data_IF_301803750461
#
_entry.id   IF_301803750461
#
_cell.length_a   1.000
_cell.length_b   1.000
_cell.length_c   1.000
_cell.angle_alpha   90.00
_cell.angle_beta   90.00
_cell.angle_gamma   90.00
#
_symmetry.space_group_name_H-M   'P 1'
#
loop_
_entity.id
_entity.type
_entity.pdbx_description
1 polymer ?
#
# COMPACT_ATOMS: atom_id res chain seq x y z
N UNK A 1 -4.99 -26.21 6.04
CA UNK A 1 -4.11 -24.73 6.48
C UNK A 1 -4.57 -23.82 7.48
N UNK A 2 -4.06 -23.97 8.59
CA UNK A 2 -4.71 -23.05 9.82
C UNK A 2 -4.56 -21.27 9.26
N UNK A 3 -5.92 -20.90 9.19
CA UNK A 3 -5.60 -19.32 8.92
C UNK A 3 -4.99 -18.49 9.89
N UNK A 4 -3.74 -17.58 9.67
CA UNK A 4 -3.02 -16.12 10.57
C UNK A 4 -3.83 -14.72 10.37
N UNK A 5 -3.43 -14.45 11.38
CA UNK A 5 -3.56 -13.04 11.84
C UNK A 5 -2.16 -12.38 11.86
N UNK A 6 -1.82 -11.37 11.13
CA UNK A 6 -0.70 -10.62 11.16
C UNK A 6 -1.13 -9.30 12.05
N UNK A 7 -0.49 -9.00 12.96
CA UNK A 7 -0.31 -7.89 13.86
C UNK A 7 0.86 -7.05 13.79
N UNK A 8 0.79 -5.62 13.56
CA UNK A 8 1.64 -4.68 13.53
C UNK A 8 0.98 -3.37 14.02
N UNK A 9 1.60 -3.39 15.47
CA UNK A 9 1.98 -2.53 16.77
C UNK A 9 2.87 -1.39 16.59
N UNK A 10 2.13 0.05 16.42
CA UNK A 10 2.56 1.03 16.21
C UNK A 10 3.50 1.81 17.08
N UNK A 11 2.75 0.94 18.61
CA UNK A 11 3.60 1.40 20.01
C UNK A 11 4.38 0.18 20.73
N UNK A 12 5.28 0.38 20.79
CA UNK A 12 5.43 -0.81 21.89
C UNK A 12 5.50 -1.33 22.98
N UNK A 13 4.27 -2.03 22.83
CA UNK A 13 3.31 -2.65 24.78
C UNK A 13 3.36 -4.40 24.10
N UNK A 14 4.52 -4.89 24.46
CA UNK A 14 4.58 -6.45 24.71
C UNK A 14 2.95 -6.82 25.20
N UNK A 15 2.87 -6.19 26.56
CA UNK A 15 1.97 -6.81 27.16
C UNK A 15 0.06 -6.90 26.37
N UNK A 16 0.18 -5.52 26.06
CA UNK A 16 -1.39 -5.61 25.31
C UNK A 16 -1.52 -6.04 24.19
N UNK A 17 -0.22 -6.32 23.29
CA UNK A 17 -0.12 -7.33 22.27
C UNK A 17 -0.25 -8.68 22.59
N UNK A 18 0.69 -9.47 23.33
CA UNK A 18 0.03 -10.55 24.31
C UNK A 18 -0.72 -10.93 24.45
N UNK A 19 -2.04 -10.44 24.91
CA UNK A 19 -3.28 -10.08 25.91
C UNK A 19 -4.18 -10.37 24.39
N UNK A 20 -3.97 -9.69 22.89
CA UNK A 20 -4.88 -9.77 22.05
C UNK A 20 -4.10 -11.20 20.71
N UNK A 21 -2.71 -11.62 20.91
CA UNK A 21 -2.42 -12.68 20.70
C UNK A 21 -3.21 -13.80 20.81
N UNK A 22 -3.14 -14.02 22.70
CA UNK A 22 -4.05 -14.41 23.49
C UNK A 22 -5.44 -14.82 23.07
N UNK A 23 -6.41 -13.92 23.17
CA UNK A 23 -7.81 -13.32 22.84
C UNK A 23 -7.97 -14.12 21.11
N UNK A 24 -6.95 -13.59 20.45
CA UNK A 24 -7.23 -14.65 18.95
C UNK A 24 -7.40 -15.98 18.77
N UNK A 25 -5.96 -16.36 19.93
CA UNK A 25 -5.79 -17.34 20.17
C UNK A 25 -6.97 -18.75 20.74
N UNK A 26 -7.51 -18.14 21.56
CA UNK A 26 -8.82 -18.24 22.40
C UNK A 26 -9.92 -18.75 21.21
N UNK A 27 -10.05 -17.86 20.16
CA UNK A 27 -10.80 -18.27 18.74
C UNK A 27 -10.37 -18.93 17.50
N UNK A 28 -9.23 -19.38 17.96
CA UNK A 28 -8.84 -20.86 17.03
C UNK A 28 -7.80 -20.09 15.62
N UNK A 29 -7.39 -18.80 15.78
CA UNK A 29 -6.35 -18.34 14.79
C UNK A 29 -5.24 -18.14 15.54
N UNK A 30 -4.50 -19.14 14.01
CA UNK A 30 -2.67 -18.24 14.71
C UNK A 30 -2.52 -17.05 14.32
N UNK A 31 -2.27 -16.22 15.57
CA UNK A 31 -1.46 -14.97 15.81
C UNK A 31 -0.01 -14.60 15.33
N UNK A 32 0.82 -14.18 14.73
CA UNK A 32 1.94 -13.11 14.09
C UNK A 32 1.57 -12.01 14.41
N UNK A 33 2.92 -11.50 15.00
CA UNK A 33 2.82 -9.33 14.60
C UNK A 33 4.48 -9.36 14.81
N UNK A 34 4.72 -7.71 14.79
CA UNK A 34 5.80 -7.27 14.56
C UNK A 34 5.35 -5.86 15.47
N UNK A 35 6.27 -5.05 16.21
CA UNK A 35 6.61 -3.81 16.30
C UNK A 35 6.73 -3.06 15.00
N UNK A 36 5.84 -1.70 15.01
CA UNK A 36 6.68 -1.24 13.88
C UNK A 36 7.69 -0.33 14.11
N UNK A 37 8.80 -0.51 12.67
CA UNK A 37 9.99 -0.20 12.56
C UNK A 37 9.97 1.67 11.71
N UNK A 38 10.18 2.50 12.36
CA UNK A 38 9.85 3.48 11.57
C UNK A 38 11.10 4.31 10.84
N UNK A 39 11.47 3.59 10.26
CA UNK A 39 12.58 3.36 8.94
C UNK A 39 12.38 3.39 7.84
N UNK A 40 11.87 4.35 6.85
CA UNK A 40 11.87 4.94 5.83
C UNK A 40 12.92 4.66 4.64
N UNK A 41 13.55 5.06 5.49
CA UNK A 41 14.83 5.21 4.69
C UNK A 41 15.16 4.05 4.01
N UNK A 42 15.29 2.93 5.11
CA UNK A 42 16.10 1.40 4.97
C UNK A 42 14.62 1.12 4.57
N UNK A 43 13.58 1.31 4.31
CA UNK A 43 12.33 0.79 3.40
C UNK A 43 12.06 -0.53 5.26
N UNK A 44 12.06 -0.58 6.48
CA UNK A 44 11.75 -1.58 7.19
C UNK A 44 10.66 -2.16 7.12
N UNK A 45 9.45 -1.37 6.32
CA UNK A 45 8.02 -1.58 6.09
C UNK A 45 7.99 -3.24 5.44
N UNK A 46 9.32 -3.67 4.70
CA UNK A 46 9.42 -5.03 3.94
C UNK A 46 9.39 -5.88 4.63
N UNK A 47 10.08 -5.89 5.76
CA UNK A 47 9.82 -6.89 7.03
C UNK A 47 8.85 -7.71 7.11
N UNK A 48 7.73 -6.64 6.94
CA UNK A 48 6.31 -6.97 7.30
C UNK A 48 5.54 -7.69 6.05
N UNK A 49 6.10 -6.66 5.07
CA UNK A 49 5.61 -7.80 3.37
C UNK A 49 5.94 -8.92 3.66
N UNK A 50 7.22 -9.91 3.88
CA UNK A 50 7.42 -10.68 4.21
C UNK A 50 6.41 -11.88 4.30
N UNK A 51 5.96 -11.51 5.52
CA UNK A 51 4.78 -12.51 6.64
C UNK A 51 3.24 -12.11 6.15
N UNK A 52 3.32 -10.96 5.49
CA UNK A 52 1.88 -10.14 5.23
C UNK A 52 1.30 -11.40 4.21
N UNK A 53 2.17 -11.28 3.04
CA UNK A 53 2.42 -12.13 1.82
C UNK A 53 2.03 -13.71 1.61
N UNK A 54 2.35 -14.34 3.00
CA UNK A 54 2.40 -16.13 3.13
C UNK A 54 0.78 -16.24 2.97
N UNK A 55 0.41 -17.38 2.02
CA UNK A 55 -0.83 -17.80 1.68
C UNK A 55 -1.72 -17.94 3.07
N UNK A 56 -1.27 -18.31 4.21
CA UNK A 56 -1.82 -18.67 5.18
C UNK A 56 -2.22 -17.15 6.04
N UNK A 57 -1.69 -16.22 5.92
CA UNK A 57 -1.79 -14.62 6.00
C UNK A 57 -3.41 -14.21 5.80
N UNK A 58 -4.47 -14.24 6.34
CA UNK A 58 -6.11 -14.16 6.00
C UNK A 58 -6.31 -12.68 6.61
N UNK A 59 -5.59 -12.02 7.48
CA UNK A 59 -6.27 -10.55 7.85
C UNK A 59 -5.24 -9.76 8.69
N UNK A 60 -5.54 -8.27 8.55
CA UNK A 60 -4.01 -7.59 9.15
C UNK A 60 -4.59 -7.02 10.20
N UNK A 61 -4.34 -6.76 11.35
CA UNK A 61 -4.63 -5.83 12.44
C UNK A 61 -3.20 -4.70 12.84
N UNK A 62 -3.84 -3.51 12.99
CA UNK A 62 -3.00 -2.60 13.10
C UNK A 62 -3.36 -2.00 14.51
N UNK A 63 -2.54 -2.18 15.05
CA UNK A 63 -3.13 -1.71 16.93
C UNK A 63 -2.24 -0.31 16.82
N UNK A 64 -2.33 0.85 17.18
CA UNK A 64 -2.13 2.17 17.29
C UNK A 64 -3.00 3.21 17.54
N UNK A 65 -2.69 4.03 18.45
CA UNK A 65 -3.57 5.13 18.82
C UNK A 65 -3.58 5.96 16.98
N UNK A 66 -4.15 7.36 17.17
CA UNK A 66 -4.70 8.03 15.69
C UNK A 66 -3.50 9.28 15.93
N UNK A 67 -2.72 9.10 17.31
CA UNK A 67 -1.73 10.03 16.52
C UNK A 67 -0.69 9.18 16.00
N UNK A 68 -0.48 8.23 16.16
CA UNK A 68 0.93 7.26 15.74
C UNK A 68 0.69 7.49 14.36
N UNK A 69 -1.16 6.93 13.64
CA UNK A 69 -1.00 7.95 12.19
C UNK A 69 -1.13 8.90 11.90
N UNK A 70 -1.35 9.86 12.94
CA UNK A 70 -1.21 11.32 12.17
C UNK A 70 0.47 11.57 11.98
N UNK A 71 1.14 10.69 12.33
CA UNK A 71 3.04 10.94 11.88
C UNK A 71 3.13 10.20 10.53
N UNK A 72 3.82 11.67 9.20
CA UNK A 72 3.72 11.74 8.18
C UNK A 72 4.81 10.39 7.99
N UNK A 73 5.46 9.76 8.25
CA UNK A 73 6.82 8.98 8.04
C UNK A 73 5.88 7.41 8.74
N UNK A 74 4.78 7.12 9.59
CA UNK A 74 4.14 5.66 9.88
C UNK A 74 2.78 5.75 9.12
N UNK A 75 2.47 6.97 8.72
CA UNK A 75 1.34 6.66 7.77
C UNK A 75 1.43 6.43 6.01
N UNK A 76 2.37 6.74 5.89
CA UNK A 76 3.33 6.49 4.52
C UNK A 76 3.59 5.79 4.78
N UNK A 77 5.08 4.48 5.21
CA UNK A 77 5.32 3.32 5.60
C UNK A 77 4.20 2.86 5.54
N UNK A 78 2.98 2.23 6.24
CA UNK A 78 1.88 2.16 6.32
C UNK A 78 0.77 1.87 5.04
N UNK A 79 0.78 2.79 4.08
CA UNK A 79 0.79 3.07 2.42
C UNK A 79 1.30 2.49 1.77
N UNK A 80 2.76 1.77 1.91
CA UNK A 80 3.55 1.64 1.03
C UNK A 80 3.29 -0.12 1.53
N UNK A 81 3.32 -0.30 2.46
CA UNK A 81 2.78 -1.91 2.75
C UNK A 81 1.28 -2.14 2.56
N UNK A 82 0.21 -1.36 2.53
CA UNK A 82 -0.46 -1.77 1.96
C UNK A 82 -0.87 -1.74 0.55
N UNK A 83 -0.25 -1.16 -0.22
CA UNK A 83 0.23 -1.03 -1.25
C UNK A 83 0.77 -2.83 -2.12
N UNK A 84 2.01 -2.99 -1.13
CA UNK A 84 2.40 -4.06 -1.44
C UNK A 84 1.46 -5.60 -1.23
N UNK A 85 0.65 -5.58 0.13
CA UNK A 85 -0.15 -6.30 0.29
C UNK A 85 -1.20 -6.72 -0.47
N UNK A 86 -2.09 -5.15 -1.07
CA UNK A 86 -3.23 -5.76 -2.19
C UNK A 86 -2.89 -5.88 -3.49
N UNK A 87 -1.56 -5.63 -3.99
CA UNK A 87 -0.81 -5.74 -5.34
C UNK A 87 -0.81 -7.42 -5.28
N UNK A 88 -0.74 -7.78 -4.14
CA UNK A 88 -0.73 -9.76 -4.07
C UNK A 88 -1.70 -10.06 -3.58
N UNK A 89 -2.64 -9.31 -2.72
CA UNK A 89 -3.55 -10.43 -2.35
C UNK A 89 -5.11 -9.83 -2.82
N UNK A 90 -5.12 -8.67 -3.12
CA UNK A 90 -6.13 -7.93 -3.77
C UNK A 90 -6.63 -7.00 -3.23
N UNK A 91 -7.65 -6.00 -3.22
CA UNK A 91 -7.49 -4.89 -2.50
C UNK A 91 -9.22 -5.23 -1.69
N UNK A 92 -9.12 -6.61 -1.77
CA UNK A 92 -10.63 -6.76 -0.40
C UNK A 92 -9.84 -7.77 0.66
N UNK A 93 -8.49 -7.64 0.53
CA UNK A 93 -7.69 -8.24 1.85
C UNK A 93 -8.26 -7.43 3.11
N UNK A 94 -9.00 -7.93 3.99
CA UNK A 94 -9.02 -7.55 5.59
C UNK A 94 -8.30 -6.96 6.27
N UNK A 95 -8.27 -5.30 6.62
CA UNK A 95 -7.79 -4.94 7.38
C UNK A 95 -8.50 -4.62 8.30
N UNK A 96 -8.01 -4.48 9.74
CA UNK A 96 -8.42 -3.83 11.08
C UNK A 96 -7.48 -2.99 11.52
N UNK A 97 -8.56 -1.68 11.73
CA UNK A 97 -7.66 -0.39 12.43
C UNK A 97 -8.18 -0.93 14.32
N UNK A 98 -6.62 -1.20 15.12
CA UNK A 98 -7.41 -1.68 16.79
C UNK A 98 -6.65 -0.27 17.25
N UNK A 99 -7.39 0.57 17.38
CA UNK A 99 -6.65 1.75 18.37
C UNK A 99 -6.93 1.54 20.15
N UNK A 100 -6.58 2.29 20.79
CA UNK A 100 -6.87 2.43 22.34
C UNK A 100 -8.45 2.29 22.41
N UNK A 101 -8.59 3.06 23.81
CA UNK A 101 -9.98 3.03 23.88
C UNK A 101 -11.07 4.12 23.43
N UNK A 102 -10.12 4.79 22.98
CA UNK A 102 -11.42 6.13 22.27
C UNK A 102 -10.48 6.24 20.58
N UNK A 103 -11.83 6.34 19.38
CA UNK A 103 -11.24 6.44 17.93
C UNK A 103 -12.42 8.10 17.98
N UNK A 104 -10.89 8.83 17.71
CA UNK A 104 -11.26 9.91 17.02
C UNK A 104 -12.36 9.98 16.04
N UNK A 105 -13.19 10.79 16.33
CA UNK A 105 -14.02 11.19 15.05
C UNK A 105 -13.82 11.75 13.62
N UNK A 106 -12.49 12.55 13.72
CA UNK A 106 -11.12 12.96 13.03
C UNK A 106 -10.92 11.93 12.12
N UNK A 107 -10.78 10.81 12.77
CA UNK A 107 -9.48 9.82 12.29
C UNK A 107 -9.62 9.88 10.67
N UNK A 108 -8.46 10.19 10.09
CA UNK A 108 -8.07 9.87 8.83
C UNK A 108 -7.24 8.86 8.46
N UNK A 109 -7.86 7.80 7.58
CA UNK A 109 -6.60 7.32 7.44
C UNK A 109 -6.10 6.76 5.84
N UNK A 110 -5.29 6.90 5.42
CA UNK A 110 -4.76 6.81 4.02
C UNK A 110 -5.53 5.91 3.24
N UNK A 111 -5.45 6.70 1.69
CA UNK A 111 -6.77 6.11 0.63
C UNK A 111 -6.51 4.59 0.81
N UNK A 112 -5.33 4.19 0.86
CA UNK A 112 -5.34 2.47 0.70
C UNK A 112 -5.60 1.63 2.03
N UNK A 113 -6.20 2.68 3.29
CA UNK A 113 -6.22 1.91 4.67
C UNK A 113 -7.79 2.27 4.97
N UNK A 114 -8.33 3.57 3.89
CA UNK A 114 -10.08 3.59 3.87
C UNK A 114 -10.86 2.64 4.32
N UNK A 115 -10.84 1.51 3.75
CA UNK A 115 -11.75 0.51 4.14
C UNK A 115 -11.30 -0.67 5.16
N UNK A 116 -10.41 -0.06 6.05
CA UNK A 116 -10.47 -0.46 7.13
C UNK A 116 -11.42 -0.56 8.43
N UNK A 117 -11.85 -1.68 8.96
CA UNK A 117 -13.01 -1.98 10.19
C UNK A 117 -12.44 -0.89 11.04
N UNK A 118 -12.39 -0.51 11.67
CA UNK A 118 -11.90 0.20 13.42
C UNK A 118 -12.81 -0.16 14.54
N UNK A 119 -12.54 -0.90 15.60
CA UNK A 119 -12.45 -1.56 16.15
C UNK A 119 -11.53 -1.41 17.12
N UNK A 120 -11.86 -0.79 18.52
CA UNK A 120 -11.06 -0.54 20.06
C UNK A 120 -10.23 -1.70 20.15
N UNK A 121 -9.24 -1.89 20.81
CA UNK A 121 -8.84 -2.63 21.23
C UNK A 121 -9.28 -3.22 22.10
N UNK A 122 -9.72 -2.98 23.40
CA UNK A 122 -10.63 -3.27 24.36
C UNK A 122 -12.31 -4.02 23.90
N UNK A 123 -12.44 -3.61 22.80
CA UNK A 123 -13.82 -4.11 21.97
C UNK A 123 -13.87 -5.52 22.65
N UNK A 124 -14.70 -5.90 23.06
CA UNK A 124 -15.01 -7.48 22.90
C UNK A 124 -15.80 -8.07 21.90
N UNK A 125 -15.55 -7.37 20.68
CA UNK A 125 -16.26 -8.02 19.37
C UNK A 125 -15.29 -8.08 18.59
N UNK A 126 -14.11 -7.77 19.28
CA UNK A 126 -12.20 -7.70 18.28
C UNK A 126 -12.28 -9.12 17.54
N UNK A 127 -12.33 -10.00 18.78
CA UNK A 127 -11.51 -11.43 18.73
C UNK A 127 -13.05 -12.23 17.27
N UNK A 128 -14.41 -11.81 18.16
CA UNK A 128 -15.20 -12.40 16.61
C UNK A 128 -14.90 -11.56 15.45
N UNK A 129 -15.06 -10.79 15.50
CA UNK A 129 -14.62 -10.04 14.14
C UNK A 129 -13.23 -10.23 13.34
N UNK A 130 -12.49 -10.36 13.52
CA UNK A 130 -11.34 -11.17 13.23
C UNK A 130 -11.17 -12.46 13.10
N UNK A 131 -11.94 -13.36 13.34
CA UNK A 131 -12.34 -14.60 13.15
C UNK A 131 -13.33 -14.56 12.15
N UNK A 132 -14.60 -13.82 11.94
CA UNK A 132 -15.29 -13.64 10.90
C UNK A 132 -14.33 -13.16 9.41
N UNK A 133 -13.65 -11.95 9.59
CA UNK A 133 -12.85 -11.81 8.72
C UNK A 133 -12.14 -12.60 7.53
N UNK A 134 -11.32 -13.34 9.00
CA UNK A 134 -10.39 -14.26 8.30
C UNK A 134 -11.11 -15.17 7.54
N UNK A 135 -11.97 -15.98 7.61
CA UNK A 135 -13.15 -16.61 7.58
C UNK A 135 -13.46 -16.70 6.42
N UNK A 136 -13.81 -15.08 6.21
CA UNK A 136 -15.05 -14.76 5.00
C UNK A 136 -13.93 -14.33 3.92
N UNK A 137 -13.80 -15.31 2.74
CA UNK A 137 -13.44 -14.62 1.27
C UNK A 137 -13.06 -12.70 0.99
N UNK A 138 -12.22 -12.85 0.71
CA UNK A 138 -12.11 -11.37 0.09
C UNK A 138 -12.98 -10.90 -1.00
N UNK A 139 -13.19 -9.82 -0.82
CA UNK A 139 -14.10 -9.54 -2.10
C UNK A 139 -13.45 -9.08 -3.43
N UNK A 140 -13.65 -9.92 -4.63
CA UNK A 140 -12.87 -9.45 -5.29
C UNK A 140 -12.96 -8.02 -5.74
N UNK A 141 -12.25 -7.20 -5.81
CA UNK A 141 -12.40 -5.88 -6.71
C UNK A 141 -11.62 -5.95 -8.03
N UNK A 142 -12.40 -5.59 -8.74
CA UNK A 142 -11.92 -5.83 -10.40
C UNK A 142 -11.03 -3.97 -10.50
N UNK A 143 -10.50 -4.14 -11.28
CA UNK A 143 -9.68 -2.37 -11.45
C UNK A 143 -8.93 -2.52 -12.37
N UNK A 144 -8.93 -1.73 -13.81
CA UNK A 144 -8.74 -1.20 -15.22
C UNK A 144 -6.61 -1.07 -14.93
N UNK A 145 -6.07 -1.23 -13.53
CA UNK A 145 -5.04 -1.37 -13.95
C UNK A 145 -4.27 -2.15 -12.34
N UNK A 146 -3.10 -2.06 -11.96
CA UNK A 146 -2.33 -2.74 -11.08
C UNK A 146 -1.48 -2.00 -10.66
N UNK A 147 -1.05 -1.89 -9.20
CA UNK A 147 -0.14 -0.73 -8.21
C UNK A 147 0.64 -1.09 -7.33
N UNK A 148 1.64 -0.98 -7.45
CA UNK A 148 2.50 -2.31 -6.77
C UNK A 148 3.97 -1.37 -6.09
N UNK A 149 4.52 -1.52 -5.31
CA UNK A 149 5.30 -1.37 -4.50
C UNK A 149 7.09 -2.10 -4.47
N UNK A 150 7.99 -1.56 -4.63
CA UNK A 150 9.14 -2.24 -4.56
C UNK A 150 10.08 -2.02 -3.39
N UNK A 151 11.00 -1.87 -2.17
CA UNK A 151 12.02 -1.39 -1.66
C UNK A 151 13.30 -2.14 -2.35
N UNK A 152 14.43 -1.44 -2.92
CA UNK A 152 15.35 -2.16 -3.27
C UNK A 152 16.46 -1.05 -1.56
N UNK A 153 16.98 -1.85 -0.99
CA UNK A 153 17.94 -1.45 -0.05
C UNK A 153 19.15 -0.81 -1.32
N UNK A 154 19.72 0.12 -0.61
CA UNK A 154 20.65 0.68 -1.50
C UNK A 154 20.75 1.34 -2.78
N UNK A 155 19.02 0.84 -3.63
CA UNK A 155 18.85 1.20 -5.31
C UNK A 155 18.01 2.73 -5.00
N UNK A 156 16.86 2.47 -4.31
CA UNK A 156 15.73 3.11 -4.00
C UNK A 156 14.19 2.59 -3.93
N UNK A 157 13.33 3.59 -3.75
CA UNK A 157 12.00 3.13 -3.58
C UNK A 157 11.57 3.35 -4.75
N UNK A 158 10.61 2.16 -5.21
CA UNK A 158 10.26 2.00 -6.66
C UNK A 158 8.67 1.60 -6.91
N UNK A 159 7.51 2.04 -7.36
CA UNK A 159 6.40 2.27 -7.77
C UNK A 159 6.01 1.46 -9.07
N UNK A 160 5.37 0.88 -8.96
CA UNK A 160 5.19 0.10 -9.98
C UNK A 160 3.41 0.15 -10.57
N UNK A 161 3.21 0.95 -11.90
CA UNK A 161 1.87 0.65 -12.60
C UNK A 161 1.66 0.76 -14.03
N UNK A 162 0.74 -0.62 -13.81
CA UNK A 162 -0.10 -1.39 -15.43
C UNK A 162 -0.99 -1.42 -15.24
N UNK A 163 -1.50 -1.79 -16.66
CA UNK A 163 -2.84 -1.78 -16.93
C UNK A 163 -3.37 -3.57 -16.80
N UNK A 164 -4.73 -3.60 -16.53
CA UNK A 164 -5.39 -4.91 -16.28
C UNK A 164 -5.66 -4.89 -18.23
N UNK A 165 -5.88 -4.30 -18.96
CA UNK A 165 -6.09 -3.88 -20.16
C UNK A 165 -5.09 -3.65 -21.12
N UNK A 166 -4.68 -3.04 -22.40
CA UNK A 166 -4.61 -2.37 -23.14
C UNK A 166 -3.41 -0.93 -22.34
N UNK A 167 -2.60 -0.33 -22.55
CA UNK A 167 -2.46 1.40 -22.34
C UNK A 167 -1.34 1.64 -23.56
N UNK A 168 -1.98 2.60 -24.17
CA UNK A 168 -0.92 3.43 -25.24
C UNK A 168 -0.42 4.58 -24.49
N UNK A 169 1.12 4.24 -24.18
CA UNK A 169 1.68 4.58 -23.22
C UNK A 169 1.44 5.00 -21.87
N UNK A 170 2.48 5.40 -20.95
CA UNK A 170 2.01 5.54 -19.16
C UNK A 170 2.85 6.65 -19.12
N UNK A 171 1.80 7.16 -17.96
CA UNK A 171 2.08 8.53 -17.18
C UNK A 171 2.31 7.49 -15.81
N UNK A 172 3.19 8.62 -14.74
CA UNK A 172 3.39 8.64 -13.68
C UNK A 172 4.02 9.68 -13.00
N UNK A 173 3.01 10.35 -12.01
CA UNK A 173 3.38 11.66 -11.58
C UNK A 173 3.47 11.82 -9.74
N UNK A 174 4.37 12.35 -8.95
CA UNK A 174 4.40 12.41 -8.00
C UNK A 174 4.30 13.79 -7.19
N UNK A 175 3.71 14.22 -6.23
CA UNK A 175 3.39 15.21 -5.47
C UNK A 175 4.32 15.35 -4.06
N UNK A 176 5.00 16.25 -4.12
CA UNK A 176 6.13 16.78 -3.07
C UNK A 176 7.65 15.73 -2.83
N UNK A 177 7.73 15.14 -4.04
CA UNK A 177 8.66 14.21 -3.97
C UNK A 177 9.46 14.47 -5.36
N UNK A 178 10.33 13.56 -5.79
CA UNK A 178 11.22 13.20 -7.14
C UNK A 178 11.17 12.32 -7.76
N UNK A 179 11.00 12.16 -9.12
CA UNK A 179 11.28 11.19 -9.69
C UNK A 179 12.54 11.22 -10.75
N UNK A 180 13.71 10.29 -10.57
CA UNK A 180 14.87 10.51 -10.91
C UNK A 180 15.55 9.13 -11.80
N UNK A 181 14.39 8.14 -12.52
CA UNK A 181 14.37 7.42 -12.58
C UNK A 181 13.39 6.65 -13.48
N UNK A 182 12.89 5.82 -14.59
CA UNK A 182 12.15 5.07 -14.50
C UNK A 182 12.32 3.83 -15.54
N UNK A 183 11.09 3.10 -16.17
CA UNK A 183 11.73 2.32 -16.69
C UNK A 183 10.18 1.09 -17.56
N UNK A 184 10.02 0.56 -18.88
CA UNK A 184 8.82 -0.67 -19.17
C UNK A 184 9.85 -1.74 -18.74
N UNK A 185 8.77 -2.38 -18.46
CA UNK A 185 9.14 -4.16 -18.38
C UNK A 185 8.03 -4.79 -18.22
N UNK A 186 8.63 -6.35 -17.49
CA UNK A 186 7.47 -7.08 -17.16
C UNK A 186 6.70 -6.88 -15.60
N UNK A 187 5.59 -7.03 -15.14
CA UNK A 187 4.81 -6.97 -13.99
C UNK A 187 5.30 -7.88 -13.00
N UNK A 188 5.36 -6.93 -11.73
CA UNK A 188 5.96 -7.95 -10.49
C UNK A 188 7.17 -7.83 -10.17
N UNK A 189 8.12 -6.62 -10.53
CA UNK A 189 9.74 -6.47 -10.06
C UNK A 189 10.07 -5.94 -10.82
N UNK A 190 11.18 -4.74 -10.17
CA UNK A 190 11.56 -3.76 -11.01
C UNK A 190 12.34 -4.59 -12.08
N UNK A 191 12.22 -4.10 -13.60
CA UNK A 191 13.09 -4.79 -14.66
C UNK A 191 14.66 -4.70 -14.60
N UNK A 192 15.51 -6.01 -14.83
CA UNK A 192 17.20 -5.34 -14.98
C UNK A 192 17.21 -4.63 -16.55
N UNK A 193 15.92 -4.70 -17.49
CA UNK A 193 16.42 -4.24 -18.47
C UNK A 193 15.33 -3.46 -19.00
N UNK A 194 14.90 -2.27 -19.49
CA UNK A 194 13.88 -1.67 -19.89
C UNK A 194 14.27 -0.89 -21.17
N UNK A 195 12.86 -0.57 -21.82
CA UNK A 195 13.12 -0.11 -22.92
C UNK A 195 11.75 1.21 -22.62
N UNK A 196 12.24 2.31 -23.17
CA UNK A 196 11.63 3.67 -23.32
C UNK A 196 11.35 4.49 -24.89
N UNK A 197 10.14 4.24 -25.03
CA UNK A 197 9.69 4.62 -26.45
C UNK A 197 9.34 6.43 -26.11
N UNK A 198 9.58 7.26 -26.97
CA UNK A 198 9.38 8.49 -26.39
C UNK A 198 9.46 8.80 -25.19
N UNK A 199 10.51 8.53 -24.39
CA UNK A 199 10.43 8.97 -23.06
C UNK A 199 10.45 10.29 -22.85
N UNK A 200 9.71 10.84 -21.65
CA UNK A 200 9.42 12.49 -21.04
C UNK A 200 9.38 12.65 -19.92
N UNK A 201 10.34 13.89 -19.31
CA UNK A 201 10.53 13.62 -17.78
C UNK A 201 10.41 15.22 -17.35
N UNK A 202 10.06 15.48 -16.36
CA UNK A 202 9.50 16.55 -15.42
C UNK A 202 8.50 17.20 -16.30
N UNK A 203 6.95 16.56 -16.65
CA UNK A 203 6.09 17.08 -16.94
C UNK A 203 5.21 17.51 -15.82
N UNK A 204 4.69 18.59 -15.88
CA UNK A 204 4.07 19.87 -14.98
C UNK A 204 2.29 19.17 -14.89
N UNK A 205 1.86 18.40 -14.21
CA UNK A 205 0.44 18.25 -14.33
C UNK A 205 -0.07 18.95 -13.34
N UNK A 206 -1.25 19.69 -13.41
CA UNK A 206 -1.88 20.20 -12.69
C UNK A 206 -3.27 19.92 -12.37
N UNK A 207 -3.82 19.10 -11.08
CA UNK A 207 -5.00 18.66 -10.57
C UNK A 207 -5.73 18.94 -9.66
N UNK A 208 -6.26 20.03 -9.44
CA UNK A 208 -7.15 20.42 -8.55
C UNK A 208 -6.37 21.64 -8.28
N UNK A 209 -5.63 21.86 -7.10
CA UNK A 209 -4.42 22.90 -6.15
C UNK A 209 -3.13 21.65 -5.95
N UNK A 210 -2.79 20.85 -6.55
CA UNK A 210 -1.96 19.76 -6.31
C UNK A 210 -1.34 19.76 -8.31
N UNK A 211 0.11 20.55 -7.74
CA UNK A 211 1.05 20.35 -9.28
C UNK A 211 1.91 18.93 -8.69
N UNK A 212 1.70 18.02 -9.70
CA UNK A 212 2.44 16.99 -10.33
C UNK A 212 3.54 17.35 -11.04
N UNK A 213 4.75 16.51 -10.45
CA UNK A 213 6.03 16.74 -11.37
C UNK A 213 5.74 14.87 -12.15
N UNK A 214 5.69 14.44 -13.23
CA UNK A 214 5.29 13.46 -14.00
C UNK A 214 6.56 12.92 -15.11
N UNK A 215 6.02 11.84 -14.79
CA UNK A 215 7.21 11.66 -16.09
C UNK A 215 6.37 10.50 -16.80
N UNK A 216 6.83 10.42 -18.15
CA UNK A 216 5.59 9.56 -19.35
C UNK A 216 6.53 8.30 -20.36
N UNK A 217 5.88 7.73 -20.83
CA UNK A 217 6.46 6.68 -22.40
C UNK A 217 5.40 6.73 -22.77
N UNK A 218 6.03 6.34 -24.49
CA UNK A 218 4.46 5.78 -25.19
C UNK A 218 4.75 3.90 -25.55
N UNK A 219 5.43 3.94 -25.19
CA UNK A 219 5.38 2.06 -24.80
C UNK A 219 3.77 2.04 -25.16
N UNK A 220 3.62 0.55 -25.61
CA UNK A 220 2.55 -0.33 -25.65
C UNK A 220 2.58 -1.05 -24.44
N UNK A 221 2.17 -1.02 -23.09
CA UNK A 221 1.55 -1.86 -22.65
C UNK A 221 0.23 -2.46 -22.27
N UNK A 222 1.22 -3.71 -22.65
CA UNK A 222 0.04 -5.06 -22.47
C UNK A 222 -0.07 -5.64 -21.68
N UNK A 223 -1.47 -6.54 -21.04
CA UNK A 223 -1.71 -6.97 -19.38
C UNK A 223 -0.03 -8.10 -19.19
N UNK A 224 0.26 -7.54 -17.70
CA UNK A 224 1.63 -8.45 -17.55
C UNK A 224 2.75 -7.25 -18.14
N UNK A 225 2.56 -6.51 -18.64
CA UNK A 225 3.93 -5.05 -18.20
C UNK A 225 3.43 -4.10 -17.69
N UNK A 226 4.78 -3.73 -17.19
CA UNK A 226 3.75 -2.02 -16.10
C UNK A 226 5.14 -0.88 -16.49
N UNK A 227 4.69 0.04 -15.72
CA UNK A 227 6.11 1.21 -16.53
C UNK A 227 6.22 1.49 -14.88
N UNK A 228 7.56 1.26 -14.49
CA UNK A 228 8.15 1.93 -12.97
C UNK A 228 8.75 3.06 -12.91
N UNK A 229 8.35 3.78 -11.65
CA UNK A 229 9.61 5.11 -11.26
C UNK A 229 10.19 4.61 -10.16
N UNK A 230 11.19 5.22 -10.27
CA UNK A 230 11.93 4.95 -8.76
C UNK A 230 11.94 6.40 -8.06
N UNK A 231 11.78 6.62 -6.99
CA UNK A 231 11.04 8.08 -6.01
C UNK A 231 11.96 8.60 -4.78
N UNK A 232 12.69 9.52 -4.67
CA UNK A 232 12.94 9.85 -3.94
C UNK A 232 12.51 10.92 -3.14
N UNK A 233 12.25 10.69 -2.03
CA UNK A 233 11.39 11.48 -0.95
C UNK A 233 10.43 10.67 -0.16
N UNK A 234 9.46 11.26 0.82
CA UNK A 234 7.62 10.43 0.54
C UNK A 234 7.02 11.74 0.11
N UNK A 235 6.15 11.19 -1.54
CA UNK A 235 5.04 11.97 -2.30
C UNK A 235 4.02 11.75 -1.18
N UNK A 236 3.41 12.35 -0.85
CA UNK A 236 2.06 12.72 -0.31
C UNK A 236 1.02 12.18 -1.19
N UNK A 237 0.83 12.10 -2.77
CA UNK A 237 0.21 11.86 -3.55
C UNK A 237 0.57 11.05 -4.55
N UNK A 238 0.28 10.12 -5.65
CA UNK A 238 0.40 9.44 -6.50
C UNK A 238 -0.62 10.04 -7.68
N UNK A 239 -0.21 9.81 -8.89
CA UNK A 239 -0.50 9.89 -10.16
C UNK A 239 -0.12 9.34 -11.29
N UNK A 240 -1.32 8.44 -11.64
CA UNK A 240 -0.77 7.25 -12.92
C UNK A 240 -1.75 6.83 -13.61
N UNK A 241 -1.48 6.18 -14.76
CA UNK A 241 -2.38 5.56 -16.00
C UNK A 241 -1.87 5.71 -17.36
N UNK A 242 -2.53 5.79 -18.38
CA UNK A 242 -2.19 5.34 -19.91
C UNK A 242 -1.50 7.60 -20.16
N UNK A 243 -0.47 7.28 -20.42
CA UNK A 243 -0.35 8.31 -21.29
C UNK A 243 -1.43 9.05 -23.01
N UNK A 244 -2.06 10.30 -22.45
CA UNK A 244 -3.40 10.63 -22.96
C UNK A 244 -2.37 11.54 -23.67
N UNK A 245 -2.68 11.67 -25.10
CA UNK A 245 -2.28 12.73 -26.09
C UNK A 245 -3.13 13.37 -26.13
N UNK A 246 -4.33 13.15 -25.55
CA UNK A 246 -5.65 14.35 -25.80
C UNK A 246 -6.13 15.06 -24.73
N UNK A 247 -7.05 16.00 -24.75
CA UNK A 247 -7.43 16.72 -23.37
C UNK A 247 -8.01 15.75 -22.29
N UNK A 248 -8.64 14.45 -23.01
CA UNK A 248 -9.27 13.43 -21.86
C UNK A 248 -8.36 12.12 -21.34
N UNK A 249 -7.85 12.33 -20.55
CA UNK A 249 -7.02 11.26 -19.62
C UNK A 249 -8.32 11.25 -18.62
N UNK A 250 -8.17 9.91 -18.33
CA UNK A 250 -8.44 8.80 -17.26
C UNK A 250 -7.04 8.59 -16.31
N UNK A 251 -6.97 9.05 -15.38
CA UNK A 251 -5.58 9.30 -14.81
C UNK A 251 -6.30 8.87 -13.00
N UNK A 252 -5.53 7.67 -12.58
CA UNK A 252 -5.98 7.47 -10.72
C UNK A 252 -4.69 8.24 -10.36
N UNK A 253 -5.63 8.37 -8.46
CA UNK A 253 -4.58 9.15 -7.59
C UNK A 253 -4.97 8.35 -6.56
N UNK A 254 -3.78 8.19 -6.27
CA UNK A 254 -3.65 7.91 -4.58
C UNK A 254 -3.28 8.85 -3.58
N UNK A 255 -3.66 9.25 -2.42
CA UNK A 255 -3.00 9.41 -1.85
C UNK A 255 -2.66 9.02 -0.15
N UNK A 256 -1.52 8.85 0.06
CA UNK A 256 -0.64 8.22 0.75
C UNK A 256 -0.28 8.49 2.11
N UNK A 257 -1.06 10.32 2.76
CA UNK A 257 -0.68 9.92 3.95
C UNK A 257 -1.65 12.25 4.14
#
# INVERSE_FOLDING_TARGET
MGKRVWITALAKDEAKIAGLMDSLKKYGLAAGGHFWVDDIKNMAWQAAAEEMLKADTALWIIVGDAEDIKKTSVAYGLSLLAMKVYASKGQGFPVVFAPGDTVPGDLQMPTLLNGAEIIPLSHTSLGVKAVSLANTPAKRIEKDYHLNVHGLPGIGLWLEAGPSFEWQGAMFGVHGAEIDFHGVGPSNGVPERAVLEYAQKGLKIQLGENEFTAWAVQNRLEPGMSYYVRVQGMPDRLLFGPYAQTEEAEVHVVKLY
#
